data_IF_006549890384
#
_entry.id   IF_006549890384
#
_cell.length_a   1.000
_cell.length_b   1.000
_cell.length_c   1.000
_cell.angle_alpha   90.00
_cell.angle_beta   90.00
_cell.angle_gamma   90.00
#
_symmetry.space_group_name_H-M   'P 1'
#
loop_
_entity.id
_entity.type
_entity.pdbx_description
1 polymer ?
#
# COMPACT_ATOMS: atom_id res chain seq x y z
N UNK A 1 -7.92 -4.35 11.16
CA UNK A 1 -6.28 -4.74 10.49
C UNK A 1 -6.45 -6.03 10.16
N UNK A 2 -6.20 -6.53 8.91
CA UNK A 2 -5.50 -8.10 8.69
C UNK A 2 -4.52 -8.18 8.43
N UNK A 3 -3.50 -9.44 8.78
CA UNK A 3 -2.52 -9.58 8.44
C UNK A 3 -1.88 -10.77 8.28
N UNK A 4 -1.50 -11.65 6.71
CA UNK A 4 -1.46 -12.72 6.84
C UNK A 4 -0.11 -12.85 6.05
N UNK A 5 0.18 -13.72 7.02
CA UNK A 5 1.95 -14.40 6.46
C UNK A 5 1.28 -15.63 4.96
N UNK A 6 2.94 -15.50 4.21
CA UNK A 6 2.53 -16.83 3.26
C UNK A 6 1.48 -16.90 2.58
N UNK A 7 0.28 -15.48 1.77
CA UNK A 7 -0.94 -15.28 1.54
C UNK A 7 -0.83 -16.13 0.07
N UNK A 8 0.05 -15.71 -0.91
CA UNK A 8 -0.02 -16.00 -2.15
C UNK A 8 0.55 -17.38 -2.32
N UNK A 9 0.41 -18.25 -2.72
CA UNK A 9 0.09 -19.54 -2.95
C UNK A 9 0.69 -20.08 -4.77
N UNK A 10 0.46 -19.18 -5.54
CA UNK A 10 0.49 -19.24 -7.13
C UNK A 10 2.42 -19.22 -6.59
N UNK A 11 2.87 -20.12 -7.23
CA UNK A 11 4.46 -19.98 -7.29
C UNK A 11 4.91 -19.03 -8.32
N UNK A 12 4.63 -19.23 -9.97
CA UNK A 12 4.36 -18.18 -10.57
C UNK A 12 4.43 -16.60 -10.40
N UNK A 13 3.36 -16.80 -9.72
CA UNK A 13 3.05 -15.63 -9.53
C UNK A 13 3.99 -14.66 -8.64
N UNK A 14 4.57 -15.69 -7.76
CA UNK A 14 5.27 -14.70 -7.04
C UNK A 14 6.64 -15.07 -7.22
N UNK A 15 6.96 -16.23 -8.06
CA UNK A 15 8.73 -16.02 -8.85
C UNK A 15 8.51 -15.18 -9.60
N UNK A 16 7.73 -14.38 -10.65
CA UNK A 16 8.11 -13.54 -11.30
C UNK A 16 7.62 -12.54 -10.99
N UNK A 17 7.63 -11.67 -9.30
CA UNK A 17 7.54 -10.46 -8.64
C UNK A 17 8.75 -10.36 -7.83
N UNK A 18 9.72 -11.69 -8.12
CA UNK A 18 11.16 -11.70 -7.69
C UNK A 18 12.20 -10.84 -8.86
N UNK A 19 11.53 -10.55 -10.04
CA UNK A 19 12.44 -10.21 -11.20
C UNK A 19 12.43 -8.67 -10.78
N UNK A 20 13.86 -8.23 -10.58
CA UNK A 20 14.45 -7.18 -10.51
C UNK A 20 13.47 -5.90 -11.80
N UNK A 21 13.62 -6.26 -12.93
CA UNK A 21 13.45 -5.82 -14.06
C UNK A 21 11.94 -4.94 -13.71
N UNK A 22 11.23 -5.89 -12.83
CA UNK A 22 10.11 -5.35 -12.47
C UNK A 22 9.71 -4.50 -11.65
N UNK A 23 10.91 -4.56 -10.93
CA UNK A 23 11.11 -3.22 -9.60
C UNK A 23 11.93 -1.80 -10.15
N UNK A 24 12.56 -2.04 -11.67
CA UNK A 24 13.28 -1.43 -12.09
C UNK A 24 12.56 0.46 -12.91
N UNK A 25 11.44 0.21 -12.71
CA UNK A 25 10.46 1.35 -12.83
C UNK A 25 9.73 1.34 -11.79
N UNK A 26 9.38 1.91 -10.90
CA UNK A 26 8.55 2.81 -9.77
C UNK A 26 6.88 2.74 -10.88
N UNK A 27 6.21 1.83 -10.91
CA UNK A 27 4.82 1.88 -11.57
C UNK A 27 4.01 3.20 -10.89
N UNK A 28 4.36 3.98 -11.47
CA UNK A 28 3.16 5.47 -10.92
C UNK A 28 2.09 4.89 -10.67
N UNK A 29 0.92 5.51 -10.16
CA UNK A 29 -0.73 4.62 -9.63
C UNK A 29 -0.96 4.73 -10.59
N UNK A 30 -1.61 3.57 -10.52
CA UNK A 30 -2.56 2.73 -11.85
C UNK A 30 -4.00 2.47 -11.32
N UNK A 31 -4.92 2.93 -12.26
CA UNK A 31 -6.20 2.67 -12.41
C UNK A 31 -7.00 1.52 -12.72
N UNK A 32 -7.63 0.30 -11.99
CA UNK A 32 -8.43 -0.66 -13.03
C UNK A 32 -10.09 -0.65 -12.48
N UNK A 33 -10.64 -0.60 -13.34
CA UNK A 33 -11.96 -1.01 -13.13
C UNK A 33 -12.36 -2.65 -12.63
N UNK A 34 -13.59 -2.32 -11.86
CA UNK A 34 -13.86 -3.66 -11.09
C UNK A 34 -13.87 -4.88 -11.90
N UNK A 35 -14.74 -4.20 -13.17
CA UNK A 35 -15.44 -5.02 -14.34
C UNK A 35 -14.79 -5.33 -15.24
N UNK A 36 -12.78 -5.21 -15.14
CA UNK A 36 -12.28 -4.60 -16.00
C UNK A 36 -10.94 -5.86 -15.90
N UNK A 37 -11.00 -6.52 -14.41
CA UNK A 37 -9.88 -6.83 -14.25
C UNK A 37 -9.64 -8.34 -14.49
N UNK A 38 -9.66 -8.68 -15.84
CA UNK A 38 -9.83 -10.12 -16.50
C UNK A 38 -8.79 -10.39 -17.44
N UNK A 39 -8.14 -11.20 -17.71
CA UNK A 39 -7.18 -11.32 -18.61
C UNK A 39 -6.09 -10.16 -18.74
N UNK A 40 -5.35 -9.85 -18.08
CA UNK A 40 -3.97 -8.92 -18.29
C UNK A 40 -2.69 -9.40 -17.79
N UNK A 41 -1.35 -9.74 -18.71
CA UNK A 41 -0.31 -9.07 -18.65
C UNK A 41 0.72 -8.58 -17.54
N UNK A 42 -0.32 -7.91 -16.86
CA UNK A 42 0.09 -7.11 -16.38
C UNK A 42 0.43 -7.64 -15.05
N UNK A 43 1.74 -7.47 -13.84
CA UNK A 43 1.78 -8.47 -12.78
C UNK A 43 1.19 -8.05 -11.82
N UNK A 44 1.12 -6.54 -11.81
CA UNK A 44 0.03 -6.01 -10.14
C UNK A 44 -1.18 -6.29 -10.34
N UNK A 45 -2.12 -6.98 -11.92
CA UNK A 45 -3.54 -6.80 -11.92
C UNK A 45 -3.43 -7.98 -11.62
N UNK A 46 -2.83 -9.05 -12.40
CA UNK A 46 -2.64 -10.17 -11.26
C UNK A 46 -3.08 -10.84 -9.93
N UNK A 47 -2.10 -9.79 -9.46
CA UNK A 47 -2.03 -9.77 -7.84
C UNK A 47 -3.49 -9.53 -7.44
N UNK A 48 -4.01 -8.41 -7.82
CA UNK A 48 -5.32 -7.79 -7.07
C UNK A 48 -6.37 -8.45 -7.70
N UNK A 49 -6.30 -8.93 -8.98
CA UNK A 49 -6.97 -10.14 -8.78
C UNK A 49 -7.14 -11.76 -8.10
N UNK A 50 -5.91 -11.92 -7.98
CA UNK A 50 -5.56 -12.90 -6.94
C UNK A 50 -6.15 -12.79 -5.73
N UNK A 51 -5.62 -11.24 -4.98
CA UNK A 51 -6.09 -10.84 -3.70
C UNK A 51 -7.91 -10.89 -3.58
N UNK A 52 -8.25 -10.41 -4.35
CA UNK A 52 -9.34 -9.47 -4.06
C UNK A 52 -10.87 -10.44 -5.17
N UNK A 53 -10.38 -11.01 -5.87
CA UNK A 53 -11.44 -12.01 -7.25
C UNK A 53 -11.37 -13.58 -6.33
N UNK A 54 -10.00 -14.07 -6.38
CA UNK A 54 -10.39 -15.37 -5.94
C UNK A 54 -9.90 -15.99 -4.71
N UNK A 55 -9.03 -15.26 -4.36
CA UNK A 55 -8.93 -15.41 -3.12
C UNK A 55 -9.42 -14.33 -1.58
N UNK A 56 -10.65 -13.84 -2.28
CA UNK A 56 -10.52 -12.77 -0.66
C UNK A 56 -10.66 -12.92 0.49
N UNK A 57 -9.41 -12.09 1.73
CA UNK A 57 -9.77 -12.76 3.11
C UNK A 57 -10.54 -12.44 4.12
N UNK A 58 -11.30 -11.28 2.94
CA UNK A 58 -12.47 -10.74 3.83
C UNK A 58 -14.02 -11.43 3.78
N UNK A 59 -14.59 -11.69 4.98
CA UNK A 59 -15.80 -11.61 4.57
C UNK A 59 -16.35 -10.90 4.20
N UNK A 60 -16.41 -9.83 3.36
CA UNK A 60 -17.13 -8.86 3.05
C UNK A 60 -17.97 -8.65 2.32
N UNK A 61 -19.25 -8.03 2.08
CA UNK A 61 -19.70 -8.02 0.42
C UNK A 61 -18.54 -6.66 -0.08
N UNK A 62 -18.04 -6.86 -1.76
CA UNK A 62 -17.64 -6.13 -1.99
C UNK A 62 -18.40 -5.40 -3.41
N UNK A 63 -19.72 -5.39 -3.28
CA UNK A 63 -20.12 -5.14 -4.29
C UNK A 63 -20.43 -3.41 -4.93
N UNK A 64 -19.77 -3.11 -3.53
CA UNK A 64 -19.93 -1.30 -3.83
C UNK A 64 -18.28 -0.67 -4.31
N UNK A 65 -17.28 -1.72 -4.39
CA UNK A 65 -16.36 -1.39 -4.67
C UNK A 65 -16.15 -1.33 -6.38
N UNK A 66 -16.27 -0.09 -7.01
CA UNK A 66 -16.11 0.17 -8.68
C UNK A 66 -14.70 0.20 -8.95
N UNK A 67 -13.34 0.04 -8.35
CA UNK A 67 -12.31 -0.16 -8.97
C UNK A 67 -11.29 -0.08 -7.71
N UNK A 68 -9.87 -0.74 -8.19
CA UNK A 68 -9.00 -0.56 -7.79
C UNK A 68 -8.03 0.39 -8.27
N UNK A 69 -7.08 1.48 -7.35
CA UNK A 69 -5.79 1.93 -7.84
C UNK A 69 -4.54 1.04 -7.11
N UNK A 70 -3.51 1.04 -8.05
CA UNK A 70 -2.44 0.34 -7.69
C UNK A 70 -1.03 0.90 -8.06
N UNK A 71 -0.42 0.80 -7.07
CA UNK A 71 1.29 1.03 -7.22
C UNK A 71 2.59 0.36 -6.83
N UNK A 72 3.22 0.32 -6.82
CA UNK A 72 5.02 -0.04 -6.08
C UNK A 72 5.49 0.72 -5.41
N UNK A 73 6.21 0.55 -4.18
CA UNK A 73 6.59 1.19 -3.16
C UNK A 73 8.38 0.29 -2.78
N UNK A 74 8.59 1.36 -3.61
CA UNK A 74 10.60 0.41 -3.84
C UNK A 74 11.37 1.99 -2.78
N UNK A 75 11.62 1.33 -1.66
CA UNK A 75 12.47 1.98 -0.41
C UNK A 75 13.66 1.12 -0.22
N UNK A 76 15.04 2.35 -0.24
CA UNK A 76 16.20 1.58 0.07
C UNK A 76 17.36 2.65 1.07
N UNK A 77 17.83 1.70 2.02
CA UNK A 77 18.72 1.82 2.51
C UNK A 77 19.73 3.28 1.82
N UNK A 78 19.83 4.41 2.82
CA UNK A 78 20.75 5.42 2.22
C UNK A 78 19.75 6.29 1.05
N UNK A 79 18.31 5.69 0.48
CA UNK A 79 17.73 6.67 -0.37
C UNK A 79 17.03 8.00 0.23
N UNK A 80 17.53 9.21 -0.82
CA UNK A 80 17.80 10.72 -0.04
C UNK A 80 16.14 11.38 -0.19
N UNK A 81 14.98 10.47 -0.66
CA UNK A 81 13.20 10.56 -0.40
C UNK A 81 12.84 10.79 0.73
N UNK A 82 13.75 10.84 1.91
CA UNK A 82 13.01 10.88 3.36
C UNK A 82 12.49 12.54 3.42
N UNK A 83 11.09 12.24 3.66
CA UNK A 83 10.37 13.45 4.47
C UNK A 83 10.48 13.58 5.66
N UNK A 84 10.77 14.84 5.96
CA UNK A 84 10.63 15.39 7.53
C UNK A 84 9.00 15.50 7.83
N UNK A 85 8.44 15.10 8.52
CA UNK A 85 7.13 15.12 9.70
C UNK A 85 7.15 16.39 10.36
N UNK A 86 6.21 17.43 10.47
CA UNK A 86 6.19 18.18 11.23
C UNK A 86 5.88 17.69 12.61
N UNK A 87 4.76 16.87 13.13
CA UNK A 87 3.65 16.82 13.95
C UNK A 87 5.29 15.54 15.45
N UNK A 88 5.86 14.98 14.73
CA UNK A 88 6.59 14.72 15.80
C UNK A 88 8.48 14.87 15.66
N UNK A 89 8.80 15.28 13.98
CA UNK A 89 10.44 15.66 13.91
C UNK A 89 11.06 14.26 13.69
N UNK A 90 10.60 13.38 13.29
CA UNK A 90 10.86 12.16 12.74
C UNK A 90 11.08 12.53 11.00
N UNK A 91 11.94 11.12 10.33
CA UNK A 91 11.73 11.06 8.65
C UNK A 91 11.31 9.40 8.77
N UNK A 92 10.98 10.11 7.33
CA UNK A 92 9.90 8.70 6.92
C UNK A 92 10.21 8.77 5.53
N UNK A 93 10.31 7.71 4.91
CA UNK A 93 10.13 7.41 3.74
C UNK A 93 8.79 7.76 2.88
N UNK A 94 7.90 7.43 3.73
CA UNK A 94 6.62 8.18 3.12
C UNK A 94 5.83 8.31 4.49
N UNK A 95 5.80 10.11 4.77
CA UNK A 95 5.56 10.59 5.76
C UNK A 95 3.99 10.45 5.87
N UNK A 96 3.04 10.93 6.97
CA UNK A 96 2.17 10.78 7.76
C UNK A 96 0.87 11.00 6.49
N UNK A 97 0.30 10.10 6.48
CA UNK A 97 -0.70 10.94 5.50
C UNK A 97 -2.16 9.97 5.35
N UNK A 98 -2.93 9.80 5.18
CA UNK A 98 -4.11 9.23 4.72
C UNK A 98 -4.17 9.34 2.92
N UNK A 99 -4.70 7.95 2.57
CA UNK A 99 -5.04 7.53 1.34
C UNK A 99 -6.56 8.40 1.20
N UNK A 100 -6.31 9.54 0.24
CA UNK A 100 -7.66 10.32 -0.06
C UNK A 100 -7.44 10.19 -1.72
N UNK A 101 -8.69 11.12 -2.37
CA UNK A 101 -8.86 11.76 -3.60
C UNK A 101 -8.27 12.85 -3.49
N UNK A 102 -6.85 13.51 -3.67
CA UNK A 102 -5.85 14.54 -3.14
C UNK A 102 -7.02 16.07 -4.13
N UNK A 103 -7.30 15.50 -5.25
CA UNK A 103 -8.07 16.80 -6.01
C UNK A 103 -9.40 17.14 -5.24
N UNK A 104 -9.95 16.24 -4.78
CA UNK A 104 -11.21 16.80 -4.28
C UNK A 104 -10.80 17.32 -2.95
N UNK A 105 -9.51 17.10 -1.89
CA UNK A 105 -9.05 17.18 -1.14
C UNK A 105 -8.66 18.78 -1.26
N UNK A 106 -7.69 18.92 -2.42
CA UNK A 106 -7.40 20.38 -2.39
C UNK A 106 -8.58 21.03 -2.86
N UNK A 107 -9.59 21.27 -4.18
CA UNK A 107 -10.39 22.03 -4.24
C UNK A 107 -11.45 21.78 -3.17
N UNK A 108 -11.99 21.31 -2.79
CA UNK A 108 -12.75 21.19 -1.30
C UNK A 108 -12.77 21.09 -0.43
N UNK A 109 -11.62 20.63 0.42
CA UNK A 109 -11.53 20.51 1.77
C UNK A 109 -12.70 19.14 1.54
N UNK A 110 -12.48 18.28 0.96
CA UNK A 110 -13.65 17.39 1.55
C UNK A 110 -12.58 15.86 1.73
N UNK A 111 -12.35 14.98 2.51
CA UNK A 111 -11.69 14.05 2.95
C UNK A 111 -12.51 13.00 2.14
N UNK A 112 -11.92 12.17 0.84
CA UNK A 112 -12.75 11.05 0.38
C UNK A 112 -11.87 10.15 0.63
N UNK A 113 -11.70 8.93 1.09
CA UNK A 113 -10.88 7.80 1.46
C UNK A 113 -11.35 6.82 0.65
N UNK A 114 -10.67 5.53 0.43
CA UNK A 114 -10.66 4.50 -0.03
C UNK A 114 -10.94 3.82 1.00
N UNK A 115 -11.99 2.82 0.74
CA UNK A 115 -12.54 1.81 1.44
C UNK A 115 -11.42 0.65 1.88
N UNK A 116 -11.12 0.43 1.59
CA UNK A 116 -9.60 -0.73 1.81
C UNK A 116 -8.42 -0.12 1.44
N UNK A 117 -7.38 -0.54 2.11
CA UNK A 117 -5.80 -0.13 1.83
C UNK A 117 -5.60 -1.50 2.06
N UNK A 118 -4.39 -1.92 1.17
CA UNK A 118 -3.96 -2.98 0.89
C UNK A 118 -2.54 -2.94 0.88
N UNK A 119 -1.54 -3.56 1.56
CA UNK A 119 -0.06 -3.03 1.23
C UNK A 119 0.46 -5.39 1.54
N UNK A 120 0.74 -5.57 -0.15
CA UNK A 120 1.53 -6.92 -0.28
C UNK A 120 2.99 -6.24 -0.34
N UNK A 121 3.94 -7.70 0.60
CA UNK A 121 5.27 -7.45 0.17
C UNK A 121 5.41 -8.75 -0.67
N UNK A 122 5.54 -8.73 -1.91
CA UNK A 122 6.11 -9.72 -2.61
C UNK A 122 7.76 -10.42 -3.13
N UNK A 123 8.57 -9.49 -2.28
CA UNK A 123 9.78 -9.95 -2.84
C UNK A 123 10.81 -10.40 -1.42
N UNK A 124 11.43 -11.49 -1.62
CA UNK A 124 12.54 -11.75 -1.25
C UNK A 124 13.48 -10.68 0.03
N UNK A 125 13.37 -10.14 -0.56
CA UNK A 125 14.16 -8.61 0.12
C UNK A 125 14.06 -8.32 1.60
N UNK A 126 12.11 -8.50 1.52
CA UNK A 126 11.68 -7.35 2.52
C UNK A 126 12.02 -8.39 4.14
N UNK A 127 12.11 -9.90 4.03
CA UNK A 127 12.98 -10.86 5.16
C UNK A 127 14.11 -9.95 5.61
N UNK A 128 14.95 -9.55 5.31
CA UNK A 128 16.42 -9.09 5.11
C UNK A 128 16.18 -7.67 5.64
N UNK A 129 15.43 -6.76 4.98
CA UNK A 129 15.11 -5.32 5.67
C UNK A 129 15.31 -4.35 6.93
N UNK A 130 15.59 -3.82 7.18
CA UNK A 130 15.73 -3.14 8.52
C UNK A 130 14.63 -1.68 8.34
N UNK A 131 13.97 -1.30 9.37
CA UNK A 131 13.20 -0.04 8.90
C UNK A 131 12.02 -0.34 7.71
N UNK A 132 11.30 0.65 7.52
CA UNK A 132 10.57 0.29 6.06
C UNK A 132 9.30 0.09 6.74
N UNK A 133 9.17 0.10 8.08
CA UNK A 133 7.76 -0.83 8.49
C UNK A 133 6.43 0.16 7.97
N UNK A 134 5.78 -0.62 8.01
CA UNK A 134 4.33 0.15 7.95
C UNK A 134 3.60 0.92 9.41
N UNK A 135 3.37 2.19 9.35
CA UNK A 135 3.01 2.70 10.71
C UNK A 135 1.91 3.12 10.89
N UNK A 136 0.84 2.43 11.67
CA UNK A 136 -0.59 2.85 11.73
C UNK A 136 -0.84 3.58 12.72
N UNK A 137 -1.30 5.21 13.01
CA UNK A 137 -1.80 5.19 14.39
C UNK A 137 -3.11 5.56 14.52
N UNK A 138 -3.70 4.56 15.87
CA UNK A 138 -5.45 5.36 16.45
C UNK A 138 -6.06 6.35 16.06
N UNK A 139 -5.37 7.16 15.23
CA UNK A 139 -6.24 8.70 14.71
C UNK A 139 -5.95 8.71 13.23
N UNK A 140 -7.37 9.10 12.90
CA UNK A 140 -7.11 9.58 11.31
C UNK A 140 -7.00 11.62 11.70
N UNK A 141 -6.77 12.27 12.45
CA UNK A 141 -5.97 13.40 12.46
C UNK A 141 -4.97 14.13 13.93
N UNK A 142 -4.20 14.82 13.34
CA UNK A 142 -3.31 15.33 14.38
C UNK A 142 -4.03 15.73 15.14
N UNK A 143 -3.04 15.85 16.31
CA UNK A 143 -1.82 15.63 16.67
C UNK A 143 -1.76 13.79 17.23
N UNK A 144 -0.48 13.24 16.71
CA UNK A 144 -0.34 12.26 17.03
C UNK A 144 0.37 11.65 18.70
N UNK A 145 0.58 12.92 19.09
CA UNK A 145 0.93 12.90 20.42
C UNK A 145 -0.22 12.43 21.72
N UNK A 146 0.31 10.80 21.88
CA UNK A 146 -0.10 9.67 23.31
C UNK A 146 -0.90 8.86 22.46
N UNK A 147 -1.23 9.51 21.45
CA UNK A 147 -2.03 8.06 20.12
C UNK A 147 -0.89 6.61 20.38
N UNK A 148 -1.79 5.50 20.46
CA UNK A 148 -1.63 4.32 19.91
C UNK A 148 -0.86 4.42 18.64
N UNK A 149 -0.18 3.27 18.47
CA UNK A 149 0.18 2.66 16.91
C UNK A 149 0.44 1.09 16.84
N UNK A 150 0.38 0.76 16.17
CA UNK A 150 0.80 -0.49 15.21
C UNK A 150 1.94 -0.60 14.42
N UNK A 151 2.98 -1.54 14.61
CA UNK A 151 4.01 -1.36 13.47
C UNK A 151 4.19 -2.42 13.43
N UNK A 152 4.25 -2.57 11.42
CA UNK A 152 4.23 -4.16 10.48
C UNK A 152 5.30 -3.81 10.03
N UNK A 153 6.02 -4.99 10.25
CA UNK A 153 7.74 -5.19 9.71
C UNK A 153 7.10 -5.36 8.33
N UNK A 154 7.72 -5.20 7.12
CA UNK A 154 7.42 -5.62 5.78
C UNK A 154 8.11 -7.36 6.25
N UNK A 155 7.45 -8.82 5.49
CA UNK A 155 8.08 -9.81 5.45
C UNK A 155 7.46 -10.13 4.05
N UNK A 156 8.52 -11.16 3.69
CA UNK A 156 8.17 -12.00 2.17
C UNK A 156 6.76 -12.72 2.30
N UNK A 157 5.82 -12.00 1.39
CA UNK A 157 4.67 -12.92 0.97
C UNK A 157 3.88 -12.17 2.10
N UNK A 158 3.79 -11.21 2.63
CA UNK A 158 2.83 -10.97 3.60
C UNK A 158 1.70 -9.86 2.79
N UNK A 159 0.38 -10.42 3.18
CA UNK A 159 -0.31 -9.23 2.82
C UNK A 159 -0.64 -8.68 4.29
N UNK A 160 -1.18 -7.13 3.91
CA UNK A 160 -2.07 -6.43 5.23
C UNK A 160 -3.10 -5.66 4.68
N UNK A 161 -4.39 -5.84 5.56
CA UNK A 161 -5.56 -5.06 4.85
C UNK A 161 -5.35 -4.15 6.13
N UNK A 162 -6.15 -2.73 6.36
CA UNK A 162 -6.05 -1.89 7.28
C UNK A 162 -7.46 -1.07 6.28
N UNK A 163 -8.02 0.31 7.15
CA UNK A 163 -8.88 1.17 7.04
C UNK A 163 -7.62 2.45 6.68
N UNK A 164 -7.18 2.58 5.22
CA UNK A 164 -6.51 3.65 5.20
C UNK A 164 -6.72 5.03 5.44
N UNK A 165 -8.70 4.98 6.15
CA UNK A 165 -8.30 6.67 6.68
C UNK A 165 -7.96 6.95 7.74
N UNK A 166 -6.95 5.93 8.87
CA UNK A 166 -6.02 6.33 9.46
C UNK A 166 -4.89 6.87 9.53
N UNK A 167 -4.33 7.50 9.81
CA UNK A 167 -2.99 8.35 9.73
C UNK A 167 -1.89 7.21 9.63
N UNK A 168 -0.99 7.35 8.53
CA UNK A 168 0.06 5.86 8.61
C UNK A 168 0.67 6.27 7.46
N UNK A 169 2.06 5.68 7.98
CA UNK A 169 3.41 5.89 7.19
C UNK A 169 4.55 5.04 7.26
N UNK A 170 5.71 5.01 5.96
CA UNK A 170 6.60 4.22 6.13
C UNK A 170 7.66 4.35 6.78
N UNK A 171 8.09 4.05 8.07
CA UNK A 171 9.52 4.05 8.61
C UNK A 171 10.50 4.00 7.70
N UNK A 172 11.81 4.65 7.88
CA UNK A 172 13.19 5.03 7.50
C UNK A 172 13.35 3.62 6.71
N UNK A 173 13.88 2.77 6.17
CA UNK A 173 14.18 1.49 5.84
C UNK A 173 16.17 2.03 5.83
N UNK A 174 16.69 1.49 6.80
CA UNK A 174 18.25 1.41 7.46
C UNK A 174 19.48 0.45 7.19
N UNK A 175 18.21 -0.67 6.50
CA UNK A 175 19.35 -1.98 5.91
C UNK A 175 18.44 -2.27 4.89
N UNK A 176 18.68 -2.70 3.98
CA UNK A 176 18.54 -3.90 2.65
C UNK A 176 17.14 -2.66 1.78
N UNK A 177 16.45 -3.31 1.13
CA UNK A 177 15.47 -2.87 0.19
C UNK A 177 14.01 -3.24 0.64
N UNK A 178 12.71 -2.11 0.35
CA UNK A 178 11.64 -2.89 0.91
C UNK A 178 10.93 -2.42 -0.26
N UNK A 179 10.20 -3.72 -0.66
CA UNK A 179 9.61 -3.97 -2.19
C UNK A 179 7.84 -4.29 -1.69
N UNK A 180 7.29 -3.28 -1.39
CA UNK A 180 5.56 -3.35 -1.80
C UNK A 180 4.73 -3.23 -2.62
N UNK A 181 3.83 -3.68 -2.92
CA UNK A 181 2.62 -3.19 -3.60
C UNK A 181 1.59 -2.76 -2.74
N UNK A 182 1.04 -1.56 -3.03
CA UNK A 182 0.11 -1.04 -2.50
C UNK A 182 -1.35 -1.16 -3.28
N UNK A 183 -2.20 -1.20 -2.85
CA UNK A 183 -3.48 -1.54 -3.24
C UNK A 183 -4.85 -0.97 -2.42
N UNK A 184 -5.63 -0.08 -3.22
CA UNK A 184 -6.56 0.77 -2.66
C UNK A 184 -7.85 0.10 -3.33
N UNK A 185 -8.88 -0.08 -2.07
CA UNK A 185 -10.46 -0.28 -3.40
C UNK A 185 -11.22 0.37 -2.67
N UNK A 186 -11.72 1.17 -3.93
CA UNK A 186 -12.84 2.56 -4.08
C UNK A 186 -13.67 2.59 -4.29
N UNK A 187 -14.68 3.07 -3.38
CA UNK A 187 -16.05 2.84 -3.67
C UNK A 187 -16.33 3.66 -5.40
N UNK A 188 -15.56 4.57 -5.83
CA UNK A 188 -15.76 5.67 -6.27
C UNK A 188 -14.47 6.06 -6.93
N UNK A 189 -14.67 5.95 -8.66
CA UNK A 189 -12.95 6.39 -9.08
C UNK A 189 -12.66 7.65 -8.72
N UNK A 190 -11.19 7.91 -7.87
CA UNK A 190 -10.92 9.25 -7.46
C UNK A 190 -10.21 10.31 -8.55
N UNK A 191 -10.54 11.21 -8.52
CA UNK A 191 -10.67 12.52 -9.75
C UNK A 191 -9.14 12.33 -10.05
N UNK A 192 -8.13 12.09 -8.95
CA UNK A 192 -6.64 12.36 -9.56
C UNK A 192 -6.00 10.87 -8.43
N UNK A 193 -5.20 10.56 -9.05
CA UNK A 193 -4.14 9.85 -8.29
C UNK A 193 -2.83 10.49 -8.35
N UNK A 194 -1.81 10.07 -7.26
CA UNK A 194 -0.23 11.20 -6.95
C UNK A 194 -0.63 12.45 -5.88
N UNK A 195 0.35 12.75 -5.23
CA UNK A 195 1.64 13.10 -5.63
C UNK A 195 2.58 12.57 -4.35
#
# INVERSE_FOLDING_TARGET
MVIIDNFVRDTSLIEEMQNARYWDSIHSYKWVDNNSITNNSDLSLRLVNYIWKEYCPLNSDLSSVEGFEYWTGLYEAGDRTEKKDFDDNLFYHLFKHQDKDEKEWETSGKLICPLIGTIFYPHKDNDFVKGGDLKIWDTKEPPITGQSFELIRPKFNRLVIFDPSYLHAVTMVTEGTRRAIAINLWQNKPSTFLF
#
